data_IF_669857208062
#
_entry.id   IF_669857208062
#
_cell.length_a   1.000
_cell.length_b   1.000
_cell.length_c   1.000
_cell.angle_alpha   90.00
_cell.angle_beta   90.00
_cell.angle_gamma   90.00
#
_symmetry.space_group_name_H-M   'P 1'
#
loop_
_entity.id
_entity.type
_entity.pdbx_description
1 polymer ?
#
# COMPACT_ATOMS: atom_id res chain seq x y z
N UNK A 1 -9.38 9.50 13.06
CA UNK A 1 -9.64 8.84 12.14
C UNK A 1 -8.87 8.77 11.13
N UNK A 2 -8.31 7.68 10.70
CA UNK A 2 -6.82 7.58 9.92
C UNK A 2 -7.44 6.21 9.09
N UNK A 3 -7.02 6.74 7.62
CA UNK A 3 -7.13 5.58 6.61
C UNK A 3 -6.34 4.42 6.85
N UNK A 4 -5.08 4.42 7.16
CA UNK A 4 -4.05 3.54 8.01
C UNK A 4 -4.22 2.51 8.88
N UNK A 5 -5.19 3.16 10.14
CA UNK A 5 -5.77 2.37 11.21
C UNK A 5 -7.28 1.81 11.24
N UNK A 6 -7.97 2.70 10.49
CA UNK A 6 -9.35 2.25 10.72
C UNK A 6 -10.06 2.13 9.18
N UNK A 7 -9.39 1.25 7.95
CA UNK A 7 -9.88 1.52 6.76
C UNK A 7 -11.27 1.42 6.70
N UNK A 8 -11.72 0.54 7.25
CA UNK A 8 -13.23 0.23 7.64
C UNK A 8 -14.38 1.05 7.82
N UNK A 9 -13.80 2.63 8.33
CA UNK A 9 -14.32 3.35 8.19
C UNK A 9 -14.37 4.54 7.21
N UNK A 10 -13.64 4.07 6.18
CA UNK A 10 -13.30 4.70 4.66
C UNK A 10 -14.08 3.09 3.54
N UNK A 11 -14.97 2.20 4.06
CA UNK A 11 -15.19 1.27 3.37
C UNK A 11 -14.23 0.38 2.72
N UNK A 12 -13.09 0.38 3.33
CA UNK A 12 -11.87 -0.18 3.04
C UNK A 12 -11.67 -1.34 3.70
N UNK A 13 -10.80 -2.60 3.36
CA UNK A 13 -9.88 -3.52 3.63
C UNK A 13 -8.68 -3.26 3.38
N UNK A 14 -7.93 -3.43 4.35
CA UNK A 14 -6.15 -3.49 3.97
C UNK A 14 -6.16 -5.33 3.23
N UNK A 15 -5.61 -4.91 2.50
CA UNK A 15 -5.00 -6.28 1.75
C UNK A 15 -3.22 -6.31 2.13
N UNK A 16 -2.36 -5.22 2.24
CA UNK A 16 -1.22 -5.46 2.90
C UNK A 16 -0.63 -4.10 2.34
N UNK A 17 0.87 -4.17 3.03
CA UNK A 17 1.58 -3.29 2.48
C UNK A 17 3.32 -3.52 2.39
N UNK A 18 3.91 -2.73 1.89
CA UNK A 18 5.62 -2.74 2.04
C UNK A 18 5.87 -1.63 2.51
N UNK A 19 7.22 -1.91 3.74
CA UNK A 19 7.65 -0.31 3.96
C UNK A 19 9.52 -1.05 3.18
N UNK A 20 9.42 0.07 2.34
CA UNK A 20 10.98 0.93 1.37
C UNK A 20 12.02 1.32 2.63
N UNK A 21 11.85 1.18 4.22
CA UNK A 21 12.63 1.67 5.22
C UNK A 21 13.37 1.03 5.79
N UNK A 22 13.63 0.98 6.91
CA UNK A 22 14.24 0.12 8.11
C UNK A 22 13.12 0.47 8.93
N UNK A 23 12.42 1.11 8.74
CA UNK A 23 11.32 1.27 10.38
C UNK A 23 11.81 1.61 11.31
N UNK A 24 12.92 2.03 11.28
CA UNK A 24 13.53 2.56 12.57
C UNK A 24 13.66 4.00 12.59
N UNK A 25 12.15 5.08 13.35
CA UNK A 25 12.10 5.82 13.05
C UNK A 25 11.57 6.94 11.89
N UNK A 26 11.64 5.54 11.29
CA UNK A 26 11.10 6.54 9.97
C UNK A 26 10.12 5.27 9.47
N UNK A 27 9.20 5.93 8.00
CA UNK A 27 8.47 4.87 6.95
C UNK A 27 8.79 5.58 5.80
N UNK A 28 8.16 4.39 4.93
CA UNK A 28 8.17 4.49 3.76
C UNK A 28 7.57 3.84 2.55
N UNK A 29 5.56 3.71 2.54
CA UNK A 29 5.08 2.84 2.51
C UNK A 29 4.41 2.98 1.31
N UNK A 30 4.35 1.41 1.17
CA UNK A 30 3.28 1.49 0.08
C UNK A 30 2.16 0.75 0.59
N UNK A 31 0.63 0.92 0.71
CA UNK A 31 -0.08 0.25 1.22
C UNK A 31 -1.71 -0.21 0.47
N UNK A 32 -2.05 -1.20 0.23
CA UNK A 32 -2.87 -1.53 -0.51
C UNK A 32 -4.26 -1.87 0.02
N UNK A 33 -5.44 -1.25 -0.73
CA UNK A 33 -6.35 -1.77 -0.03
C UNK A 33 -7.55 -2.14 -1.28
N UNK A 34 -8.85 -3.11 -0.85
CA UNK A 34 -9.93 -2.74 -1.63
C UNK A 34 -11.15 -2.43 -1.23
N UNK A 35 -12.22 -2.14 -1.72
CA UNK A 35 -13.44 -1.30 -1.19
C UNK A 35 -14.38 -3.13 -1.64
N UNK A 36 -15.56 -2.56 -0.80
CA UNK A 36 -16.96 -3.91 -1.25
C UNK A 36 -17.29 -4.18 -2.83
N UNK A 37 -16.79 -3.17 -3.42
CA UNK A 37 -17.09 -3.54 -4.99
C UNK A 37 -15.91 -4.12 -5.61
N UNK A 38 -14.67 -4.33 -4.72
CA UNK A 38 -13.74 -5.24 -4.96
C UNK A 38 -12.95 -4.29 -6.15
N UNK A 39 -12.71 -3.14 -5.78
CA UNK A 39 -12.23 -1.86 -6.48
C UNK A 39 -10.86 -1.69 -5.52
N UNK A 40 -9.75 -2.15 -6.28
CA UNK A 40 -8.30 -2.13 -6.03
C UNK A 40 -8.03 -0.50 -5.85
N UNK A 41 -7.26 -0.68 -4.88
CA UNK A 41 -6.63 1.04 -4.50
C UNK A 41 -4.86 0.83 -3.91
N UNK A 42 -4.19 2.02 -4.01
CA UNK A 42 -2.87 1.95 -3.26
C UNK A 42 -3.04 3.60 -3.10
N UNK A 43 -1.95 3.64 -1.84
CA UNK A 43 -1.06 5.06 -1.82
C UNK A 43 -0.19 4.71 -1.62
N UNK A 44 1.09 6.00 -1.40
CA UNK A 44 2.35 5.42 -0.91
C UNK A 44 2.63 6.79 0.09
N UNK A 45 3.01 7.00 1.31
CA UNK A 45 3.53 7.50 1.99
C UNK A 45 4.50 7.47 2.93
N UNK A 46 5.55 8.85 2.99
CA UNK A 46 6.68 8.55 3.42
C UNK A 46 7.14 9.18 4.81
N UNK A 47 7.33 9.50 5.51
CA UNK A 47 7.81 10.21 6.74
C UNK A 47 9.12 9.26 7.85
N UNK A 48 9.15 10.87 9.12
CA UNK A 48 9.69 10.49 9.82
C UNK A 48 9.28 10.04 10.95
N UNK A 49 9.39 9.32 12.17
CA UNK A 49 8.48 8.84 13.89
C UNK A 49 7.30 9.51 14.08
N UNK A 50 6.75 10.81 13.56
CA UNK A 50 6.16 11.84 14.33
C UNK A 50 4.88 12.49 13.37
N UNK A 51 5.05 12.05 11.73
CA UNK A 51 3.39 12.24 11.24
C UNK A 51 2.90 10.81 11.61
N UNK A 52 2.04 10.34 11.45
CA UNK A 52 1.09 8.79 11.28
C UNK A 52 1.36 8.78 9.92
N UNK A 53 1.67 7.20 9.72
CA UNK A 53 0.95 7.37 7.99
C UNK A 53 -0.20 7.50 7.73
N UNK A 54 0.05 8.17 6.64
CA UNK A 54 -1.95 8.39 6.13
C UNK A 54 -2.18 9.73 6.72
N UNK A 55 -1.65 10.52 7.63
CA UNK A 55 -2.08 11.21 8.54
C UNK A 55 -2.50 12.20 7.36
N UNK A 56 -4.33 12.75 7.61
CA UNK A 56 -5.56 13.53 6.96
C UNK A 56 -5.55 12.92 5.44
N UNK A 57 -5.09 11.57 4.69
CA UNK A 57 -5.42 11.44 3.54
C UNK A 57 -6.49 10.80 3.54
N UNK A 58 -7.62 10.87 2.79
CA UNK A 58 -8.98 10.23 2.61
C UNK A 58 -9.15 9.27 1.87
N UNK A 59 -10.45 8.32 1.21
CA UNK A 59 -10.27 7.85 0.24
C UNK A 59 -10.35 8.47 -1.33
N UNK A 60 -10.46 9.80 -1.43
CA UNK A 60 -10.39 10.44 -2.67
C UNK A 60 -9.08 10.84 -2.94
N UNK A 61 -7.91 10.47 -2.08
CA UNK A 61 -6.63 10.92 -2.18
C UNK A 61 -5.58 9.39 -2.79
N UNK A 62 -6.72 8.11 -3.00
CA UNK A 62 -5.97 6.83 -3.44
C UNK A 62 -5.90 6.61 -4.66
N UNK A 63 -5.02 6.10 -5.04
CA UNK A 63 -4.97 5.75 -6.19
C UNK A 63 -5.85 4.46 -6.88
N UNK A 64 -6.98 4.55 -7.72
CA UNK A 64 -7.54 3.15 -8.16
C UNK A 64 -6.83 2.38 -9.05
N UNK A 65 -6.79 1.32 -8.93
CA UNK A 65 -5.45 0.79 -9.62
C UNK A 65 -6.27 -0.91 -10.51
N UNK A 66 -5.51 -1.83 -11.30
CA UNK A 66 -5.77 -2.64 -12.03
C UNK A 66 -4.67 -3.83 -11.28
N UNK A 67 -4.78 -5.21 -10.89
CA UNK A 67 -3.30 -5.93 -10.82
C UNK A 67 -2.04 -5.31 -11.36
N UNK A 68 -2.21 -5.72 -12.76
CA UNK A 68 -1.19 -5.10 -13.39
C UNK A 68 -0.65 -3.41 -13.15
N UNK A 69 -1.48 -2.73 -13.19
CA UNK A 69 -0.79 -1.24 -12.73
C UNK A 69 -0.40 -1.62 -11.51
N UNK A 70 -0.98 -2.36 -9.69
CA UNK A 70 -0.25 -2.11 -8.38
C UNK A 70 1.27 -2.77 -8.88
N UNK A 71 1.63 -4.00 -9.63
CA UNK A 71 2.36 -5.33 -9.68
C UNK A 71 3.67 -3.98 -10.70
N UNK A 72 3.05 -3.07 -11.43
CA UNK A 72 4.48 -2.05 -12.05
C UNK A 72 4.64 -1.22 -10.66
N UNK A 73 3.60 -0.34 -10.35
CA UNK A 73 4.07 0.50 -9.77
C UNK A 73 4.68 -0.39 -8.36
N UNK A 74 4.59 -0.68 -7.74
CA UNK A 74 5.58 -1.75 -6.60
C UNK A 74 7.03 -1.97 -7.27
N UNK A 75 6.90 -2.43 -8.67
CA UNK A 75 8.23 -3.12 -8.47
C UNK A 75 9.22 -1.75 -9.46
N UNK A 76 8.52 -0.49 -9.34
CA UNK A 76 9.27 1.10 -9.94
C UNK A 76 9.73 1.26 -8.88
N UNK A 77 9.20 1.49 -7.52
CA UNK A 77 9.15 1.55 -6.35
C UNK A 77 10.18 0.87 -5.56
N UNK A 78 10.51 -0.23 -5.75
CA UNK A 78 11.50 -1.62 -5.06
C UNK A 78 12.86 -1.10 -6.20
N UNK A 79 12.43 -0.14 -7.43
CA UNK A 79 13.93 -0.30 -8.10
C UNK A 79 14.48 1.07 -7.37
N UNK A 80 13.72 2.04 -7.41
CA UNK A 80 13.50 3.38 -6.69
C UNK A 80 14.32 3.71 -5.20
N UNK A 81 13.71 2.44 -4.59
CA UNK A 81 14.99 1.76 -3.23
C UNK A 81 15.74 1.18 -3.47
N UNK A 82 16.49 0.70 -4.91
CA UNK A 82 17.36 -0.14 -4.75
C UNK A 82 17.29 -1.75 -4.56
N UNK A 83 15.98 -2.05 -3.94
CA UNK A 83 15.81 -3.25 -3.46
C UNK A 83 16.44 -3.46 -1.67
N UNK A 84 16.81 -2.37 -1.08
CA UNK A 84 17.20 -3.29 -0.12
C UNK A 84 16.35 -3.65 1.12
N UNK A 85 15.30 -3.16 0.97
CA UNK A 85 14.47 -3.44 2.30
C UNK A 85 13.34 -4.09 1.36
N UNK A 86 12.46 -4.07 -0.11
CA UNK A 86 12.04 -4.84 -0.63
C UNK A 86 12.39 -5.61 -1.66
N UNK A 87 11.84 -7.06 -1.63
CA UNK A 87 12.54 -7.74 -2.60
C UNK A 87 11.68 -8.58 -3.73
N UNK A 88 11.33 -8.76 -4.86
CA UNK A 88 10.55 -9.25 -5.74
C UNK A 88 9.47 -10.42 -5.27
N UNK A 89 10.06 -11.10 -4.44
CA UNK A 89 9.28 -12.32 -3.35
C UNK A 89 8.32 -11.14 -2.65
N UNK A 90 8.80 -10.04 -2.20
CA UNK A 90 7.34 -9.15 -1.30
C UNK A 90 6.36 -8.87 -2.62
N UNK A 91 7.25 -7.92 -3.30
CA UNK A 91 6.34 -7.69 -4.42
C UNK A 91 5.36 -8.86 -5.20
N UNK A 92 5.76 -10.10 -5.40
CA UNK A 92 4.79 -11.07 -5.77
C UNK A 92 3.84 -11.17 -4.44
N UNK A 93 4.18 -11.46 -3.51
CA UNK A 93 3.12 -12.09 -2.16
C UNK A 93 1.94 -11.03 -2.19
N UNK A 94 2.53 -9.78 -2.43
CA UNK A 94 1.43 -8.72 -2.51
C UNK A 94 0.21 -8.32 -3.58
N UNK A 95 1.17 -8.46 -4.76
CA UNK A 95 0.20 -8.89 -5.57
C UNK A 95 -0.75 -10.14 -5.60
N UNK A 96 -0.13 -11.21 -5.34
CA UNK A 96 -0.88 -12.32 -5.06
C UNK A 96 -1.97 -11.85 -4.46
N UNK A 97 -1.91 -11.81 -3.40
CA UNK A 97 -2.79 -11.29 -1.87
C UNK A 97 -4.17 -10.05 -2.64
N UNK A 98 -3.26 -8.90 -3.22
CA UNK A 98 -4.22 -8.33 -4.10
C UNK A 98 -5.05 -8.91 -5.13
N UNK A 99 -4.70 -10.22 -5.95
CA UNK A 99 -5.22 -10.71 -6.89
C UNK A 99 -6.66 -11.52 -6.15
N UNK A 100 -6.06 -12.15 -5.20
CA UNK A 100 -7.14 -12.67 -4.11
C UNK A 100 -8.04 -11.80 -3.97
N UNK A 101 -7.68 -11.14 -3.17
CA UNK A 101 -8.63 -10.06 -2.92
C UNK A 101 -9.88 -9.30 -3.47
N UNK A 102 -9.40 -9.41 -5.08
CA UNK A 102 -10.33 -8.62 -5.87
C UNK A 102 -11.52 -9.94 -6.64
N UNK A 103 -10.98 -11.46 -6.65
CA UNK A 103 -11.36 -12.24 -7.25
C UNK A 103 -12.50 -12.97 -6.60
N UNK A 104 -12.30 -13.02 -5.07
CA UNK A 104 -13.67 -13.41 -4.45
C UNK A 104 -14.78 -12.36 -4.25
#
# INVERSE_FOLDING_TARGET
MNLYYDPEKFGLTTVGELDYSSGAYEFDLTVVWVDEARHLYYADDSGCSCPSPFEGTGRNDLTRTTITGLRNHLRGRMKEAYGEYVTDSNVVDLVEKARKAVSR
#
